data_IF_277514701983
#
_entry.id   IF_277514701983
#
_cell.length_a   1.000
_cell.length_b   1.000
_cell.length_c   1.000
_cell.angle_alpha   90.00
_cell.angle_beta   90.00
_cell.angle_gamma   90.00
#
_symmetry.space_group_name_H-M   'P 1'
#
loop_
_entity.id
_entity.type
_entity.pdbx_description
1 polymer ?
#
# COMPACT_ATOMS: atom_id res chain seq x y z
N UNK A 1 -21.88 -11.05 20.48
CA UNK A 1 -22.01 -9.77 19.90
C UNK A 1 -21.30 -8.43 20.42
N UNK A 2 -20.55 -8.03 20.48
CA UNK A 2 -19.39 -6.79 20.85
C UNK A 2 -18.71 -6.46 19.65
N UNK A 3 -18.72 -4.78 19.76
CA UNK A 3 -18.53 -4.46 17.98
C UNK A 3 -16.58 -4.58 17.37
N UNK A 4 -16.57 -4.58 16.67
CA UNK A 4 -15.52 -4.44 15.63
C UNK A 4 -14.42 -3.44 15.92
N UNK A 5 -13.19 -3.76 16.44
CA UNK A 5 -12.42 -2.65 16.24
C UNK A 5 -11.63 -2.77 14.94
N UNK A 6 -12.20 -1.52 14.40
CA UNK A 6 -11.07 -1.19 13.10
C UNK A 6 -9.76 -0.93 13.25
N UNK A 7 -8.83 -1.36 12.60
CA UNK A 7 -7.29 -1.73 13.08
C UNK A 7 -6.73 -0.81 11.74
N UNK A 8 -6.27 0.26 12.08
CA UNK A 8 -4.99 0.89 11.24
C UNK A 8 -5.57 2.07 10.21
N UNK A 9 -6.88 2.92 10.48
CA UNK A 9 -7.07 4.31 9.41
C UNK A 9 -6.17 5.41 10.56
N UNK A 10 -5.17 5.79 9.61
CA UNK A 10 -3.95 7.19 9.83
C UNK A 10 -4.19 7.52 8.79
N UNK A 11 -4.81 8.90 8.59
CA UNK A 11 -5.19 9.48 7.65
C UNK A 11 -3.85 10.80 7.84
N UNK A 12 -2.78 10.11 6.43
CA UNK A 12 -1.81 11.37 6.68
C UNK A 12 -2.00 12.33 6.09
N UNK A 13 -2.00 13.53 6.66
CA UNK A 13 -2.49 14.93 6.36
C UNK A 13 -1.82 15.40 5.56
N UNK A 14 -2.22 15.58 4.04
CA UNK A 14 -1.94 16.60 2.88
C UNK A 14 -0.41 16.49 2.81
N UNK A 15 0.74 16.43 3.33
CA UNK A 15 2.20 16.96 2.94
C UNK A 15 3.21 16.10 3.84
N UNK A 16 2.63 14.84 4.12
CA UNK A 16 3.84 14.19 4.92
C UNK A 16 4.02 12.46 4.23
N UNK A 17 5.05 12.09 4.44
CA UNK A 17 5.19 11.18 4.08
C UNK A 17 4.99 9.72 5.56
N UNK A 18 3.74 9.07 5.01
CA UNK A 18 3.16 8.00 6.02
C UNK A 18 4.22 7.26 6.10
N UNK A 19 5.52 6.62 7.25
CA UNK A 19 6.00 5.56 7.37
C UNK A 19 4.93 4.32 8.23
N UNK A 20 5.44 3.45 7.50
CA UNK A 20 4.49 2.00 8.31
C UNK A 20 4.95 0.93 7.89
N UNK A 21 5.62 -0.04 9.28
CA UNK A 21 6.14 -1.19 8.89
C UNK A 21 5.12 -2.31 8.57
N UNK A 22 5.13 -3.03 7.56
CA UNK A 22 4.05 -4.27 7.27
C UNK A 22 5.27 -5.23 7.07
N UNK A 23 4.29 -6.20 7.37
CA UNK A 23 4.89 -8.02 7.29
C UNK A 23 4.30 -8.65 5.84
N UNK A 24 5.02 -9.78 5.38
CA UNK A 24 4.66 -10.12 4.43
C UNK A 24 2.84 -10.73 4.20
N UNK A 25 2.08 -10.37 3.27
CA UNK A 25 0.51 -10.07 3.37
C UNK A 25 -0.02 -9.31 4.04
N UNK A 26 0.51 -8.17 4.09
CA UNK A 26 -0.10 -7.23 4.56
C UNK A 26 -0.51 -6.24 3.52
N UNK A 27 -1.83 -5.08 4.02
CA UNK A 27 -1.99 -4.75 2.44
C UNK A 27 -2.21 -3.23 3.23
N UNK A 28 -1.90 -2.03 2.02
CA UNK A 28 -1.66 -0.79 1.80
C UNK A 28 -2.60 -0.46 1.44
N UNK A 29 -3.84 0.28 1.89
CA UNK A 29 -4.75 1.06 1.14
C UNK A 29 -4.35 2.54 0.61
N UNK A 30 -4.97 3.32 -0.23
CA UNK A 30 -4.39 4.55 -0.60
C UNK A 30 -5.52 5.13 -0.97
N UNK A 31 -6.41 5.89 -0.66
CA UNK A 31 -7.58 6.83 -1.43
C UNK A 31 -8.66 5.64 -0.96
N UNK A 32 -9.05 4.54 -1.18
CA UNK A 32 -10.44 3.71 -2.00
C UNK A 32 -9.77 2.54 -2.46
N UNK A 33 -9.70 2.94 -3.68
CA UNK A 33 -9.18 2.16 -5.05
C UNK A 33 -7.95 1.31 -5.10
N UNK A 34 -7.07 1.78 -4.37
CA UNK A 34 -5.54 1.81 -4.73
C UNK A 34 -5.18 0.86 -3.45
N UNK A 35 -4.38 -0.34 -3.72
CA UNK A 35 -4.26 -1.76 -2.74
C UNK A 35 -2.74 -2.14 -2.84
N UNK A 36 -1.75 -1.94 -1.75
CA UNK A 36 -0.37 -2.03 -2.15
C UNK A 36 -0.56 -3.09 -1.44
N UNK A 37 0.24 -3.88 -1.74
CA UNK A 37 0.39 -5.91 -1.13
C UNK A 37 1.90 -6.17 -1.17
N UNK A 38 1.96 -6.81 -0.01
CA UNK A 38 3.50 -7.16 -0.13
C UNK A 38 3.47 -8.47 -0.16
N UNK A 39 4.13 -8.93 -0.80
CA UNK A 39 4.06 -10.60 -1.28
C UNK A 39 5.22 -11.23 -0.67
N UNK A 40 6.05 -10.78 -1.06
CA UNK A 40 6.85 -11.61 -0.28
C UNK A 40 8.53 -10.56 0.06
N UNK A 41 9.36 -10.80 0.68
CA UNK A 41 10.20 -10.28 1.16
C UNK A 41 11.89 -10.91 1.30
N UNK A 42 12.51 -10.77 0.67
CA UNK A 42 13.55 -11.96 0.24
C UNK A 42 15.11 -10.65 0.30
N UNK A 43 15.76 -10.93 1.50
CA UNK A 43 16.75 -10.02 1.42
C UNK A 43 16.37 -8.68 1.66
N UNK A 44 17.07 -7.97 0.87
CA UNK A 44 16.52 -6.31 0.68
C UNK A 44 15.65 -6.37 -0.66
N UNK A 45 15.17 -7.22 -1.39
CA UNK A 45 14.15 -7.12 -1.97
C UNK A 45 12.66 -7.81 -1.86
N UNK A 46 11.50 -6.32 -2.10
CA UNK A 46 10.33 -6.84 -1.90
C UNK A 46 9.69 -6.83 -2.86
N UNK A 47 8.56 -8.27 -3.25
CA UNK A 47 7.50 -8.14 -4.32
C UNK A 47 6.48 -7.20 -3.85
N UNK A 48 6.04 -6.63 -4.58
CA UNK A 48 5.03 -5.33 -4.21
C UNK A 48 3.66 -6.00 -5.12
N UNK A 49 2.92 -6.17 -4.59
CA UNK A 49 1.46 -5.95 -6.09
C UNK A 49 0.85 -4.73 -5.88
N UNK A 50 0.32 -4.42 -6.89
CA UNK A 50 -0.40 -3.38 -6.71
C UNK A 50 -1.66 -3.06 -7.74
N UNK A 51 -2.74 -3.21 -6.98
CA UNK A 51 -4.46 -2.96 -7.45
C UNK A 51 -4.76 -2.02 -7.67
N UNK A 52 -4.99 -1.56 -8.32
CA UNK A 52 -5.57 -0.32 -9.00
C UNK A 52 -6.56 -0.19 -10.31
N UNK A 53 -7.50 0.62 -10.47
CA UNK A 53 -8.68 0.93 -11.59
C UNK A 53 -7.89 1.10 -12.45
N UNK A 54 -8.14 0.70 -14.04
CA UNK A 54 -7.78 1.07 -15.02
C UNK A 54 -7.62 2.69 -15.68
N UNK A 55 -7.93 3.81 -14.55
CA UNK A 55 -7.93 4.79 -15.16
C UNK A 55 -6.68 5.14 -14.82
N UNK A 56 -6.31 4.17 -13.28
CA UNK A 56 -4.65 4.86 -12.91
C UNK A 56 -3.40 3.80 -13.45
N UNK A 57 -2.48 4.71 -14.04
CA UNK A 57 -1.49 4.11 -14.37
C UNK A 57 -0.56 3.77 -13.53
N UNK A 58 -0.26 3.01 -13.77
CA UNK A 58 0.94 2.60 -12.70
C UNK A 58 2.47 1.94 -13.61
N UNK A 59 3.18 2.75 -13.12
CA UNK A 59 4.92 2.91 -13.84
C UNK A 59 5.68 2.59 -12.93
N UNK A 60 6.71 2.00 -13.29
CA UNK A 60 8.00 1.91 -12.78
C UNK A 60 8.71 3.48 -13.02
N UNK A 61 9.25 4.02 -11.53
CA UNK A 61 9.94 5.09 -11.61
C UNK A 61 11.18 5.08 -13.19
N UNK A 62 11.58 4.18 -13.10
CA UNK A 62 12.77 4.18 -14.07
C UNK A 62 12.37 4.47 -15.83
N UNK A 63 10.83 4.28 -15.88
CA UNK A 63 10.36 4.33 -17.01
C UNK A 63 9.58 5.87 -17.31
N UNK A 64 9.38 6.56 -16.63
CA UNK A 64 9.15 7.76 -16.34
C UNK A 64 10.14 9.16 -17.45
N UNK A 65 10.01 9.07 -18.65
CA UNK A 65 10.88 9.52 -19.62
C UNK A 65 10.27 10.80 -20.30
#
# INVERSE_FOLDING_TARGET
MARGECPAAGSASKDGVLILARKRGERILIGGDIVVTLLRIVGNRVKVGITAPSEVVILRDELVV
#
